data_IF_186289156507
#
_entry.id   IF_186289156507
#
_cell.length_a   1.000
_cell.length_b   1.000
_cell.length_c   1.000
_cell.angle_alpha   90.00
_cell.angle_beta   90.00
_cell.angle_gamma   90.00
#
_symmetry.space_group_name_H-M   'P 1'
#
loop_
_entity.id
_entity.type
_entity.pdbx_description
1 polymer ?
#
# COMPACT_ATOMS: atom_id res chain seq x y z
N UNK A 1 -12.30 14.37 15.28
CA UNK A 1 -11.45 13.58 15.49
C UNK A 1 -11.16 12.38 15.94
N UNK A 2 -11.29 11.81 15.29
CA UNK A 2 -11.06 10.06 16.46
C UNK A 2 -9.63 9.15 16.46
N UNK A 3 -9.67 9.18 17.60
CA UNK A 3 -8.34 8.74 18.24
C UNK A 3 -8.42 7.36 17.94
N UNK A 4 -8.37 6.64 16.57
CA UNK A 4 -9.46 5.21 16.70
C UNK A 4 -7.60 4.44 16.06
N UNK A 5 -6.71 5.01 15.19
CA UNK A 5 -5.52 4.08 15.40
C UNK A 5 -4.73 4.08 16.48
N UNK A 6 -4.09 5.21 17.71
CA UNK A 6 -3.64 4.89 18.51
C UNK A 6 -4.14 3.99 19.58
N UNK A 7 -5.80 4.46 19.61
CA UNK A 7 -5.94 3.17 20.52
C UNK A 7 -6.21 1.71 20.04
N UNK A 8 -6.50 1.52 18.66
CA UNK A 8 -6.59 0.25 17.62
C UNK A 8 -4.95 -0.31 18.37
N UNK A 9 -3.86 0.39 18.30
CA UNK A 9 -2.28 0.19 18.59
C UNK A 9 -2.31 -0.40 20.20
N UNK A 10 -2.83 0.70 20.96
CA UNK A 10 -3.09 -0.02 22.43
C UNK A 10 -3.30 -0.79 22.80
N UNK A 11 -4.51 -1.05 22.01
CA UNK A 11 -5.48 -2.35 22.57
C UNK A 11 -5.00 -3.65 22.10
N UNK A 12 -4.38 -3.18 20.57
CA UNK A 12 -3.34 -4.66 19.85
C UNK A 12 -2.34 -5.34 20.87
N UNK A 13 -2.12 -4.39 21.61
CA UNK A 13 -0.88 -5.51 22.06
C UNK A 13 -1.24 -5.61 24.06
N UNK A 14 -2.35 -5.11 24.46
CA UNK A 14 -2.27 -5.19 25.68
C UNK A 14 -4.19 -6.00 25.80
N UNK A 15 -4.82 -6.46 24.81
CA UNK A 15 -5.78 -7.23 24.52
C UNK A 15 -4.87 -8.34 23.91
N UNK A 16 -5.37 -9.49 24.68
CA UNK A 16 -5.20 -11.02 23.75
C UNK A 16 -5.92 -11.03 22.70
N UNK A 17 -5.16 -11.96 22.18
CA UNK A 17 -5.83 -12.63 20.72
C UNK A 17 -6.95 -12.95 20.22
N UNK A 18 -8.08 -12.70 21.67
CA UNK A 18 -9.20 -13.85 21.40
C UNK A 18 -10.40 -13.17 21.26
N UNK A 19 -10.52 -12.15 20.98
CA UNK A 19 -12.26 -10.56 20.74
C UNK A 19 -12.26 -10.77 19.32
N UNK A 20 -11.56 -10.79 18.30
CA UNK A 20 -11.46 -10.55 16.86
C UNK A 20 -11.99 -11.39 16.11
N UNK A 21 -12.24 -12.33 16.80
CA UNK A 21 -13.01 -14.01 16.12
C UNK A 21 -14.15 -14.14 15.58
N UNK A 22 -14.23 -13.17 14.41
CA UNK A 22 -15.82 -13.25 13.64
C UNK A 22 -15.15 -12.67 12.09
N UNK A 23 -15.41 -13.93 11.43
CA UNK A 23 -14.82 -14.47 10.01
C UNK A 23 -14.80 -12.96 8.98
N UNK A 24 -13.71 -12.11 9.67
CA UNK A 24 -13.16 -10.64 8.56
C UNK A 24 -13.34 -11.21 7.22
N UNK A 25 -12.97 -12.21 6.98
CA UNK A 25 -13.13 -13.06 5.38
C UNK A 25 -14.35 -12.73 4.51
N UNK A 26 -15.00 -13.29 5.42
CA UNK A 26 -16.45 -13.72 4.27
C UNK A 26 -16.77 -11.92 4.08
N UNK A 27 -16.68 -11.16 4.88
CA UNK A 27 -17.28 -9.53 5.25
C UNK A 27 -16.38 -8.94 4.21
N UNK A 28 -14.87 -9.36 3.76
CA UNK A 28 -14.22 -8.94 2.61
C UNK A 28 -14.82 -8.97 1.19
N UNK A 29 -14.65 -10.54 1.03
CA UNK A 29 -15.62 -11.07 -0.12
C UNK A 29 -17.05 -10.63 -0.53
N UNK A 30 -17.75 -10.76 0.47
CA UNK A 30 -18.93 -9.87 0.41
C UNK A 30 -19.07 -8.24 -0.07
N UNK A 31 -18.09 -7.81 0.26
CA UNK A 31 -18.31 -6.33 0.17
C UNK A 31 -17.32 -6.44 -1.26
N UNK A 32 -16.36 -7.00 -1.71
CA UNK A 32 -15.76 -6.46 -3.10
C UNK A 32 -16.78 -7.14 -4.08
N UNK A 33 -17.57 -8.54 -3.83
CA UNK A 33 -18.37 -9.44 -4.85
C UNK A 33 -19.68 -8.36 -4.96
N UNK A 34 -20.27 -7.25 -3.73
CA UNK A 34 -20.96 -6.36 -4.24
C UNK A 34 -20.37 -5.16 -4.89
N UNK A 35 -19.44 -4.99 -4.89
CA UNK A 35 -18.65 -3.52 -5.79
C UNK A 35 -18.32 -4.03 -6.80
N UNK A 36 -17.92 -5.23 -7.14
CA UNK A 36 -17.33 -6.11 -8.26
C UNK A 36 -18.81 -5.70 -9.14
N UNK A 37 -20.01 -6.01 -8.84
CA UNK A 37 -21.38 -5.41 -9.47
C UNK A 37 -21.63 -4.47 -9.65
N UNK A 38 -21.14 -3.59 -9.19
CA UNK A 38 -21.66 -2.28 -9.57
C UNK A 38 -20.70 -2.04 -9.97
N UNK A 39 -19.41 -1.77 -9.94
CA UNK A 39 -17.91 -1.44 -10.88
C UNK A 39 -18.16 -2.03 -12.28
N UNK A 40 -18.70 -3.54 -12.70
CA UNK A 40 -18.71 -4.17 -13.76
C UNK A 40 -19.79 -3.23 -14.88
N UNK A 41 -20.38 -2.16 -14.66
CA UNK A 41 -21.20 -1.37 -15.68
C UNK A 41 -20.28 -0.12 -16.14
N UNK A 42 -18.80 -0.57 -15.46
CA UNK A 42 -18.49 0.91 -16.24
C UNK A 42 -16.90 0.19 -17.33
N UNK A 43 -16.45 -0.63 -17.16
CA UNK A 43 -15.50 -1.84 -18.11
C UNK A 43 -15.13 -1.50 -19.73
N UNK A 44 -14.79 -0.31 -19.74
CA UNK A 44 -14.13 -0.05 -21.09
C UNK A 44 -12.36 -0.77 -20.99
N UNK A 45 -12.75 -1.74 -22.63
CA UNK A 45 -11.05 -2.38 -23.15
C UNK A 45 -10.48 -3.70 -22.20
N UNK A 46 -11.16 -4.57 -22.75
CA UNK A 46 -10.35 -6.16 -22.74
C UNK A 46 -9.13 -6.48 -23.36
N UNK A 47 -8.28 -5.55 -23.63
CA UNK A 47 -7.72 -5.08 -24.41
C UNK A 47 -6.14 -5.33 -23.87
N UNK A 48 -5.79 -6.51 -22.39
CA UNK A 48 -4.06 -5.89 -22.30
C UNK A 48 -4.34 -7.77 -22.01
N UNK A 49 -4.46 -8.74 -22.97
CA UNK A 49 -4.67 -10.35 -22.45
C UNK A 49 -3.30 -10.68 -23.35
N UNK A 50 -2.22 -10.07 -23.78
CA UNK A 50 -1.12 -10.64 -24.31
C UNK A 50 0.12 -9.90 -24.06
N UNK A 51 0.71 -10.31 -22.49
CA UNK A 51 1.75 -9.95 -22.06
C UNK A 51 2.31 -11.87 -21.99
N UNK A 52 3.61 -11.95 -23.36
CA UNK A 52 4.69 -12.68 -23.51
C UNK A 52 5.73 -12.82 -22.50
N UNK A 53 5.83 -13.39 -21.52
CA UNK A 53 6.87 -14.73 -21.96
C UNK A 53 7.98 -15.09 -21.40
N UNK A 54 8.28 -15.17 -20.03
CA UNK A 54 10.04 -15.78 -19.46
C UNK A 54 10.50 -14.79 -19.04
N UNK A 55 11.07 -14.09 -19.98
CA UNK A 55 12.16 -12.79 -19.97
C UNK A 55 11.92 -11.45 -18.87
N UNK A 56 10.81 -11.11 -18.78
CA UNK A 56 10.26 -10.06 -18.08
C UNK A 56 10.36 -11.01 -16.37
N UNK A 57 9.89 -11.79 -15.97
CA UNK A 57 9.70 -12.64 -14.74
C UNK A 57 11.18 -12.89 -14.52
N UNK A 58 12.27 -13.00 -15.51
CA UNK A 58 13.56 -13.18 -15.44
C UNK A 58 14.31 -12.29 -14.39
N UNK A 59 14.36 -10.61 -15.35
CA UNK A 59 14.28 -9.61 -14.87
C UNK A 59 13.93 -8.94 -13.20
N UNK A 60 12.48 -9.51 -13.79
CA UNK A 60 12.23 -9.16 -11.86
C UNK A 60 12.61 -9.80 -10.76
N UNK A 61 12.96 -11.37 -11.28
CA UNK A 61 13.96 -12.05 -10.25
C UNK A 61 15.18 -11.72 -10.15
N UNK A 62 15.98 -11.06 -10.70
CA UNK A 62 17.20 -10.44 -10.37
C UNK A 62 16.84 -9.16 -9.68
N UNK A 63 15.71 -8.29 -10.10
CA UNK A 63 15.86 -7.37 -9.09
C UNK A 63 15.50 -7.75 -7.95
N UNK A 64 14.68 -8.54 -7.24
CA UNK A 64 14.29 -8.73 -5.92
C UNK A 64 15.04 -9.73 -5.37
N UNK A 65 16.36 -10.06 -5.67
CA UNK A 65 16.98 -10.85 -5.55
C UNK A 65 18.34 -9.85 -5.16
N UNK A 66 18.65 -8.53 -5.96
CA UNK A 66 19.49 -7.85 -5.31
C UNK A 66 19.31 -7.55 -3.72
N UNK A 67 20.23 -7.06 -3.23
CA UNK A 67 20.55 -6.92 -1.78
C UNK A 67 19.38 -5.30 -1.63
N UNK A 68 18.96 -5.94 -0.34
CA UNK A 68 18.09 -4.26 -0.22
C UNK A 68 18.78 -3.61 0.29
N UNK A 69 18.27 -2.37 0.18
CA UNK A 69 18.95 -0.97 -0.18
C UNK A 69 17.82 0.44 0.54
N UNK A 70 18.45 1.52 1.49
CA UNK A 70 17.51 2.34 1.74
C UNK A 70 16.78 2.98 0.28
N UNK A 71 15.23 3.25 0.06
CA UNK A 71 14.70 4.06 -0.82
C UNK A 71 14.75 5.35 -0.59
N UNK A 72 15.74 6.18 0.26
CA UNK A 72 15.91 7.51 0.30
C UNK A 72 15.90 7.99 -1.35
N UNK A 73 15.07 8.97 -1.51
CA UNK A 73 15.47 9.89 -2.87
C UNK A 73 17.06 10.67 -2.28
N UNK A 74 17.86 10.41 -3.97
CA UNK A 74 19.17 11.17 -3.46
C UNK A 74 18.78 12.79 -3.56
N UNK A 75 19.46 13.50 -3.20
CA UNK A 75 19.39 15.14 -2.28
C UNK A 75 18.98 15.65 -3.75
N UNK A 76 19.76 15.04 -5.54
CA UNK A 76 19.68 16.26 -6.20
C UNK A 76 18.25 15.49 -6.90
N UNK A 77 17.03 14.58 -6.38
CA UNK A 77 16.42 14.18 -7.29
C UNK A 77 14.94 15.10 -7.66
N UNK A 78 14.33 15.03 -8.78
CA UNK A 78 13.29 16.27 -9.02
C UNK A 78 11.91 15.92 -8.09
N UNK A 79 12.15 14.81 -7.99
CA UNK A 79 10.88 14.24 -6.83
C UNK A 79 10.58 14.43 -5.31
N UNK A 80 12.43 15.12 -4.80
CA UNK A 80 12.06 15.44 -3.47
C UNK A 80 11.10 16.56 -3.18
N UNK A 81 10.95 16.33 -2.19
CA UNK A 81 9.45 17.32 -1.50
C UNK A 81 10.47 18.24 -0.36
N UNK A 82 10.73 19.38 -1.12
CA UNK A 82 11.66 20.69 -0.21
C UNK A 82 10.45 21.24 0.71
N UNK A 83 10.82 21.28 1.82
CA UNK A 83 9.75 22.72 2.29
C UNK A 83 10.30 23.68 2.24
N UNK A 84 9.10 24.89 1.42
CA UNK A 84 8.91 25.80 1.15
C UNK A 84 9.65 26.93 2.26
N UNK A 85 11.06 27.32 2.11
CA UNK A 85 11.14 28.51 3.17
C UNK A 85 11.21 30.00 2.87
N UNK A 86 10.01 30.53 2.91
CA UNK A 86 9.51 31.70 2.79
C UNK A 86 10.52 32.85 3.61
N UNK A 87 10.90 33.51 3.23
CA UNK A 87 11.09 34.82 3.73
C UNK A 87 10.61 36.06 3.81
N UNK A 88 10.93 37.10 5.00
CA UNK A 88 10.29 38.67 4.61
C UNK A 88 8.59 38.54 5.23
N UNK A 89 7.93 39.28 4.92
CA UNK A 89 6.65 39.35 4.74
C UNK A 89 5.76 38.07 4.55
N UNK A 90 6.15 37.32 3.52
CA UNK A 90 5.55 36.50 3.30
C UNK A 90 5.56 35.61 4.30
N UNK A 91 6.68 35.17 5.26
CA UNK A 91 7.17 34.63 6.29
C UNK A 91 6.24 34.76 7.39
N UNK A 92 5.66 36.35 8.07
CA UNK A 92 4.83 36.43 8.79
C UNK A 92 3.49 36.68 8.39
N UNK A 93 3.34 36.56 7.03
CA UNK A 93 1.64 36.65 6.92
C UNK A 93 1.38 34.86 6.89
N UNK A 94 2.08 33.87 6.81
CA UNK A 94 2.28 32.41 6.51
C UNK A 94 2.71 32.06 7.88
N UNK A 95 3.29 32.47 8.52
CA UNK A 95 3.32 32.09 10.24
C UNK A 95 1.87 32.43 10.81
N UNK A 96 1.30 33.90 10.87
CA UNK A 96 -0.21 33.91 10.94
C UNK A 96 -1.36 33.20 10.64
N UNK A 97 -1.28 32.61 8.90
CA UNK A 97 -1.72 31.91 8.65
C UNK A 97 -1.70 29.69 9.36
N UNK A 98 -0.91 29.69 10.09
CA UNK A 98 -0.57 29.01 11.03
C UNK A 98 0.37 28.14 10.26
N UNK A 99 0.83 27.81 9.33
CA UNK A 99 1.32 26.94 7.86
C UNK A 99 2.78 26.24 8.59
N UNK A 100 3.28 27.15 9.40
CA UNK A 100 4.16 26.54 10.42
C UNK A 100 4.38 26.12 11.82
N UNK A 101 2.91 25.50 12.15
CA UNK A 101 2.50 24.85 13.50
C UNK A 101 3.01 23.53 12.86
N UNK A 102 3.37 22.44 13.79
CA UNK A 102 3.76 21.07 14.32
C UNK A 102 2.41 20.51 13.38
N UNK A 103 1.19 20.89 13.15
CA UNK A 103 0.54 20.66 12.76
C UNK A 103 0.26 20.38 10.97
N UNK A 104 0.56 21.19 10.82
CA UNK A 104 0.24 21.74 9.19
C UNK A 104 1.45 21.56 8.45
N UNK A 105 2.48 21.14 9.49
CA UNK A 105 4.06 20.35 8.87
C UNK A 105 3.44 18.81 9.39
N UNK A 106 3.54 18.48 9.87
CA UNK A 106 2.85 17.12 9.73
C UNK A 106 1.84 16.43 8.79
N UNK A 107 0.88 17.37 8.14
CA UNK A 107 -0.23 17.39 7.29
C UNK A 107 0.50 16.82 6.20
N UNK A 108 1.60 17.89 5.94
CA UNK A 108 2.20 18.08 4.44
C UNK A 108 3.66 17.09 3.96
N UNK A 109 3.83 16.54 5.41
CA UNK A 109 4.46 15.46 5.10
C UNK A 109 4.05 14.15 5.35
N UNK A 110 3.09 14.00 5.62
CA UNK A 110 1.54 13.12 5.87
C UNK A 110 0.97 13.15 4.18
N UNK A 111 1.07 13.69 3.65
CA UNK A 111 0.04 13.83 2.13
C UNK A 111 1.82 13.51 1.36
N UNK A 112 2.81 14.05 1.41
CA UNK A 112 4.15 13.65 0.75
C UNK A 112 3.86 12.19 0.91
N UNK A 113 4.09 11.76 2.40
CA UNK A 113 4.57 10.18 1.83
C UNK A 113 3.18 9.17 1.28
N UNK A 114 1.84 9.58 1.77
CA UNK A 114 1.00 9.13 0.50
C UNK A 114 1.21 9.22 -0.51
N UNK A 115 1.57 10.16 -1.18
CA UNK A 115 1.76 10.39 -2.43
C UNK A 115 2.58 9.28 -2.74
N UNK A 116 3.80 8.59 -2.36
CA UNK A 116 4.42 7.65 -2.39
C UNK A 116 3.44 6.24 -2.87
N UNK A 117 3.26 5.92 -1.96
CA UNK A 117 2.10 5.09 -1.73
C UNK A 117 1.34 4.88 -3.36
N UNK A 118 0.77 6.01 -3.81
CA UNK A 118 -0.41 6.34 -4.76
C UNK A 118 0.46 6.13 -5.77
N UNK A 119 1.69 6.77 -6.07
CA UNK A 119 2.55 7.21 -7.14
C UNK A 119 2.99 5.46 -7.37
N UNK A 120 3.00 4.54 -6.44
CA UNK A 120 3.05 3.14 -6.60
C UNK A 120 2.23 2.30 -7.55
N UNK A 121 1.16 2.65 -6.48
CA UNK A 121 -0.15 1.70 -6.52
C UNK A 121 -0.78 2.17 -8.13
N UNK A 122 -1.05 3.25 -8.35
CA UNK A 122 -1.97 4.04 -10.01
C UNK A 122 -0.89 3.81 -11.57
N UNK A 123 0.38 3.57 -10.86
CA UNK A 123 0.88 3.15 -11.77
C UNK A 123 1.23 1.61 -12.73
N UNK A 124 0.76 1.66 -14.55
CA UNK A 124 0.26 0.63 -14.85
C UNK A 124 1.38 -0.63 -14.82
N UNK A 125 2.48 -0.47 -14.21
CA UNK A 125 3.33 -1.57 -14.12
C UNK A 125 3.29 -2.53 -13.08
N UNK A 126 2.92 -2.21 -11.78
CA UNK A 126 2.61 -3.02 -11.17
C UNK A 126 1.58 -4.08 -11.10
N UNK A 127 0.47 -3.63 -11.92
CA UNK A 127 -0.68 -4.95 -12.39
C UNK A 127 -0.28 -5.45 -13.49
N UNK A 128 0.42 -5.26 -14.53
CA UNK A 128 1.21 -6.14 -15.61
C UNK A 128 2.57 -7.06 -14.83
N UNK A 129 3.50 -6.74 -14.07
CA UNK A 129 4.09 -7.30 -13.20
C UNK A 129 3.73 -8.27 -12.75
N UNK A 130 2.52 -8.41 -12.13
CA UNK A 130 2.31 -9.27 -10.88
C UNK A 130 1.00 -10.07 -11.60
N UNK A 131 0.92 -10.10 -13.00
CA UNK A 131 -0.50 -10.31 -13.64
C UNK A 131 -1.65 -10.11 -12.63
N UNK A 132 -1.85 -8.77 -12.29
CA UNK A 132 -3.49 -8.00 -11.73
C UNK A 132 -4.13 -7.80 -12.60
N UNK A 133 -5.48 -8.28 -12.79
CA UNK A 133 -6.10 -7.33 -13.88
C UNK A 133 -6.48 -5.81 -12.58
N UNK A 134 -6.24 -4.28 -13.47
CA UNK A 134 -6.48 -3.29 -12.37
C UNK A 134 -8.22 -3.23 -12.40
N UNK A 135 -8.23 -3.66 -11.56
CA UNK A 135 -9.87 -3.64 -10.76
C UNK A 135 -9.96 -2.69 -9.40
N UNK A 136 -11.04 -1.70 -9.46
CA UNK A 136 -10.42 -1.24 -7.31
C UNK A 136 -10.34 -2.39 -6.38
N UNK A 137 -10.52 -3.46 -6.18
CA UNK A 137 -10.16 -4.58 -5.38
C UNK A 137 -8.70 -4.47 -5.47
N UNK A 138 -8.11 -5.11 -6.52
CA UNK A 138 -6.78 -5.26 -6.86
C UNK A 138 -6.12 -3.95 -6.24
N UNK A 139 -6.54 -3.07 -6.68
CA UNK A 139 -6.12 -1.33 -6.39
C UNK A 139 -6.26 -0.97 -4.83
N UNK A 140 -7.25 -1.39 -4.33
CA UNK A 140 -7.52 -1.04 -2.90
C UNK A 140 -6.68 -2.28 -2.16
N UNK A 141 -6.46 -3.49 -2.49
CA UNK A 141 -5.63 -4.34 -1.85
C UNK A 141 -4.18 -4.17 -2.24
N UNK A 142 -3.74 -3.00 -2.94
CA UNK A 142 -2.62 -2.84 -3.05
C UNK A 142 -2.02 -1.90 -2.24
N UNK A 143 -3.07 -0.64 -2.30
CA UNK A 143 -2.89 0.66 -1.49
C UNK A 143 -3.05 -0.08 0.36
N UNK A 144 -4.15 -0.98 0.31
CA UNK A 144 -3.74 -1.59 1.89
C UNK A 144 -2.02 -2.01 2.05
N UNK A 145 -1.64 -2.63 0.84
CA UNK A 145 -0.35 -3.80 1.51
C UNK A 145 0.97 -2.11 1.52
N UNK A 146 0.81 -1.59 0.55
CA UNK A 146 1.70 -0.34 0.51
C UNK A 146 1.73 0.63 1.86
N UNK A 147 0.43 0.90 2.40
CA UNK A 147 0.09 1.48 3.39
C UNK A 147 0.55 0.69 5.11
N UNK A 148 0.28 -0.64 5.04
CA UNK A 148 1.46 -1.40 6.02
C UNK A 148 2.15 -1.22 5.92
N UNK A 149 3.23 -1.31 5.13
CA UNK A 149 4.95 -1.04 4.52
C UNK A 149 5.01 0.37 5.81
N UNK A 150 4.34 1.26 4.91
CA UNK A 150 4.91 2.80 5.41
C UNK A 150 4.36 2.79 7.28
N UNK A 151 2.85 2.42 7.77
CA UNK A 151 2.41 3.16 8.82
C UNK A 151 3.21 2.06 9.74
N UNK A 152 3.33 0.68 9.59
CA UNK A 152 4.59 -0.36 10.15
C UNK A 152 5.87 0.43 10.41
N UNK A 153 6.67 0.97 9.80
CA UNK A 153 7.82 1.26 9.42
C UNK A 153 7.78 3.13 10.06
N UNK A 154 6.82 3.92 10.19
CA UNK A 154 6.44 4.73 10.99
C UNK A 154 6.37 4.51 12.41
N UNK A 155 5.42 3.76 12.78
CA UNK A 155 5.53 2.75 14.15
C UNK A 155 6.65 2.54 15.04
N UNK A 156 7.46 2.24 14.01
CA UNK A 156 9.26 1.95 14.81
C UNK A 156 10.47 3.26 15.36
N UNK A 157 9.63 4.61 14.81
CA UNK A 157 10.15 5.83 14.66
C UNK A 157 9.19 6.35 16.28
N UNK A 158 8.41 5.54 16.60
CA UNK A 158 7.63 6.18 18.28
C UNK A 158 6.47 6.82 18.09
N UNK A 159 6.47 8.11 18.68
CA UNK A 159 5.15 8.30 19.40
C UNK A 159 4.78 9.47 18.09
N UNK A 160 6.24 10.02 17.69
CA UNK A 160 5.93 11.18 16.75
C UNK A 160 5.77 10.71 15.12
N UNK A 161 5.88 9.23 14.70
CA UNK A 161 5.74 8.10 14.00
C UNK A 161 4.68 8.09 13.99
N UNK A 162 4.19 7.11 15.47
CA UNK A 162 2.47 7.02 15.46
C UNK A 162 1.56 8.42 14.40
N UNK A 163 1.49 9.35 15.37
CA UNK A 163 1.05 10.98 15.36
C UNK A 163 1.48 11.57 13.40
N UNK A 164 1.99 11.52 13.27
CA UNK A 164 2.53 11.06 11.61
C UNK A 164 1.60 9.75 10.75
N UNK A 165 1.84 9.13 11.17
CA UNK A 165 1.06 7.45 10.81
C UNK A 165 -0.86 7.52 11.13
N UNK A 166 -1.42 8.27 11.66
CA UNK A 166 -2.53 9.03 11.91
C UNK A 166 -3.27 9.79 10.61
N UNK A 167 -2.10 10.88 10.34
CA UNK A 167 -2.65 11.46 9.34
C UNK A 167 -2.22 10.85 7.95
N UNK A 168 -1.32 10.10 7.91
CA UNK A 168 -1.35 9.18 6.40
C UNK A 168 -2.80 8.39 6.44
N UNK A 169 -3.35 7.56 7.18
CA UNK A 169 -4.02 6.90 7.38
C UNK A 169 -5.52 7.85 7.04
N UNK A 170 -5.57 9.22 7.80
CA UNK A 170 -6.77 9.91 7.68
C UNK A 170 -6.65 10.13 5.83
N UNK A 171 -5.33 10.56 5.14
CA UNK A 171 -5.45 11.00 4.15
C UNK A 171 -6.03 9.70 3.11
N UNK A 172 -5.17 8.97 3.25
CA UNK A 172 -5.54 7.29 2.85
C UNK A 172 -7.35 6.97 3.01
N UNK A 173 -7.54 7.40 3.97
CA UNK A 173 -9.57 7.06 4.32
C UNK A 173 -10.06 7.85 3.17
N UNK A 174 -9.74 9.11 3.73
CA UNK A 174 -10.38 10.30 2.40
C UNK A 174 -10.16 9.91 0.70
N UNK A 175 -9.01 9.26 0.16
CA UNK A 175 -8.85 8.96 -0.69
C UNK A 175 -9.93 7.38 -1.42
N UNK A 176 -9.83 6.90 -0.10
CA UNK A 176 -10.79 5.69 -0.40
C UNK A 176 -12.30 6.03 -0.38
N UNK A 177 -12.90 6.75 0.50
CA UNK A 177 -13.82 7.71 0.28
C UNK A 177 -14.43 8.03 -1.30
N UNK A 178 -13.47 8.97 -1.53
CA UNK A 178 -13.46 9.48 -2.78
C UNK A 178 -13.37 8.32 -3.70
N UNK A 179 -12.46 7.48 -4.10
CA UNK A 179 -12.67 6.49 -4.55
C UNK A 179 -14.33 5.77 -5.16
N UNK A 180 -14.52 5.12 -3.65
CA UNK A 180 -15.84 4.93 -3.48
C UNK A 180 -16.92 5.39 -4.11
N UNK A 181 -17.03 6.66 -3.89
CA UNK A 181 -18.03 8.08 -4.44
C UNK A 181 -17.60 8.03 -5.70
N UNK A 182 -16.79 8.21 -6.75
CA UNK A 182 -16.19 8.05 -8.16
C UNK A 182 -16.51 6.70 -8.90
N UNK A 183 -16.88 5.90 -8.27
CA UNK A 183 -17.44 4.37 -8.59
C UNK A 183 -18.34 4.13 -8.49
N UNK A 184 -19.67 5.15 -8.22
CA UNK A 184 -21.02 4.97 -8.63
C UNK A 184 -21.54 4.50 -7.12
N UNK A 185 -20.70 4.90 -5.78
CA UNK A 185 -21.72 3.76 -4.57
C UNK A 185 -21.94 5.48 -3.94
N UNK A 186 -22.73 5.70 -4.02
CA UNK A 186 -23.14 7.10 -2.88
C UNK A 186 -24.03 6.51 -2.24
N UNK A 187 -24.98 5.95 -2.22
CA UNK A 187 -26.58 5.71 -1.26
C UNK A 187 -25.88 4.65 0.17
N UNK A 188 -25.09 4.03 0.06
CA UNK A 188 -24.39 3.14 0.64
C UNK A 188 -23.17 3.32 1.11
N UNK A 189 -22.30 4.97 1.05
CA UNK A 189 -21.03 5.00 0.98
C UNK A 189 -20.47 5.02 2.50
N UNK A 190 -21.14 5.12 3.68
CA UNK A 190 -21.20 5.01 5.12
C UNK A 190 -20.74 3.81 5.28
N UNK A 191 -21.27 2.63 4.61
CA UNK A 191 -21.14 1.13 4.99
C UNK A 191 -20.00 0.63 4.50
N UNK A 192 -20.10 0.84 3.09
CA UNK A 192 -18.92 0.35 2.02
C UNK A 192 -17.63 0.92 2.72
N UNK A 193 -17.57 2.13 3.66
CA UNK A 193 -16.32 2.16 3.84
C UNK A 193 -15.87 2.18 4.67
N UNK A 194 -16.95 1.67 6.08
CA UNK A 194 -16.83 0.91 7.20
C UNK A 194 -16.06 -0.64 6.97
N UNK A 195 -16.52 -1.03 6.17
CA UNK A 195 -16.21 -2.80 5.68
C UNK A 195 -14.74 -2.59 5.05
N UNK A 196 -14.59 -1.97 4.30
CA UNK A 196 -13.17 -1.07 3.46
C UNK A 196 -12.22 -1.33 5.04
N UNK A 197 -12.43 -0.31 5.74
CA UNK A 197 -11.77 0.03 7.02
C UNK A 197 -11.82 -1.79 7.94
N UNK A 198 -12.58 -2.35 7.99
CA UNK A 198 -12.38 -3.40 8.41
C UNK A 198 -11.54 -4.62 7.58
N UNK A 199 -11.41 -4.33 5.93
CA UNK A 199 -10.78 -5.47 5.05
C UNK A 199 -9.23 -4.82 5.56
N UNK A 200 -9.05 -3.33 5.70
CA UNK A 200 -7.99 -3.03 6.14
C UNK A 200 -7.01 -3.23 7.22
N UNK A 201 -7.75 -3.10 8.68
CA UNK A 201 -7.53 -3.65 9.89
C UNK A 201 -6.97 -5.08 9.64
N UNK A 202 -8.06 -6.16 8.82
CA UNK A 202 -7.85 -7.35 9.01
C UNK A 202 -6.74 -7.61 8.16
N UNK A 203 -6.65 -7.01 7.15
CA UNK A 203 -4.85 -7.15 6.35
C UNK A 203 -3.70 -6.62 7.07
N UNK A 204 -3.67 -5.65 7.83
CA UNK A 204 -2.61 -4.99 8.78
C UNK A 204 -2.32 -6.31 9.59
N UNK A 205 -3.52 -6.84 10.13
CA UNK A 205 -2.54 -7.71 11.19
C UNK A 205 -2.22 -9.65 10.68
N UNK A 206 -2.89 -9.68 9.28
CA UNK A 206 -2.47 -10.62 8.82
C UNK A 206 -1.19 -10.66 8.18
N UNK A 207 -0.67 -9.39 7.57
CA UNK A 207 0.48 -9.15 7.42
C UNK A 207 1.72 -9.23 8.21
N UNK A 208 1.22 -8.35 9.02
CA UNK A 208 2.17 -8.39 10.58
C UNK A 208 2.09 -10.00 11.09
N UNK A 209 1.54 -10.84 11.13
CA UNK A 209 1.19 -12.31 11.19
C UNK A 209 2.70 -13.35 10.62
N UNK A 210 2.43 -12.69 9.14
CA UNK A 210 3.32 -13.85 8.24
C UNK A 210 4.38 -12.69 7.89
N UNK A 211 5.03 -12.06 8.78
CA UNK A 211 6.18 -11.26 8.19
C UNK A 211 6.94 -11.53 10.01
N UNK A 212 6.54 -12.31 11.07
CA UNK A 212 7.11 -13.02 12.03
C UNK A 212 8.23 -13.44 11.76
N UNK A 213 9.06 -13.65 12.61
CA UNK A 213 10.56 -14.71 12.39
C UNK A 213 10.31 -15.90 12.39
N UNK A 214 9.49 -16.53 13.51
CA UNK A 214 8.52 -17.89 13.96
C UNK A 214 7.40 -18.60 12.39
N UNK A 215 7.16 -17.50 11.50
CA UNK A 215 5.98 -17.80 10.75
C UNK A 215 6.82 -18.55 9.72
N UNK A 216 5.66 -19.36 8.98
CA UNK A 216 6.04 -20.46 8.33
C UNK A 216 6.69 -19.63 6.83
N UNK A 217 7.61 -20.50 5.66
CA UNK A 217 8.00 -19.54 5.07
C UNK A 217 7.36 -19.30 3.59
N UNK A 218 5.95 -20.05 3.60
CA UNK A 218 5.02 -19.66 2.73
C UNK A 218 3.54 -19.20 3.45
N UNK A 219 3.68 -18.78 4.67
CA UNK A 219 2.68 -18.14 5.11
C UNK A 219 2.35 -16.26 4.06
N UNK A 220 2.98 -15.61 4.61
CA UNK A 220 2.96 -14.50 3.48
C UNK A 220 2.43 -14.61 2.10
N UNK A 221 2.77 -15.37 1.53
CA UNK A 221 2.40 -16.24 -0.10
C UNK A 221 0.87 -16.31 -0.19
N UNK A 222 0.31 -17.01 1.23
CA UNK A 222 -1.12 -17.25 1.64
C UNK A 222 -1.37 -16.23 1.68
N UNK A 223 -0.98 -15.25 2.45
CA UNK A 223 -1.79 -14.43 2.91
C UNK A 223 -1.95 -13.39 1.65
N UNK A 224 -1.09 -13.20 0.75
CA UNK A 224 -0.87 -12.29 -0.30
C UNK A 224 -1.94 -13.17 -1.30
N UNK A 225 -1.64 -14.03 -1.46
CA UNK A 225 -2.88 -14.68 -1.98
C UNK A 225 -4.15 -14.53 -2.41
N UNK A 226 -4.83 -14.81 -0.62
CA UNK A 226 -6.21 -14.75 0.02
C UNK A 226 -6.30 -13.31 -0.33
N UNK A 227 -5.58 -11.89 -0.23
CA UNK A 227 -6.18 -10.99 0.25
C UNK A 227 -5.81 -10.09 -1.74
N UNK A 228 -4.94 -10.80 -2.30
CA UNK A 228 -4.63 -9.86 -3.55
C UNK A 228 -5.34 -10.74 -4.59
N UNK A 229 -5.39 -11.36 -4.88
CA UNK A 229 -5.28 -12.23 -5.93
C UNK A 229 -6.76 -12.84 -6.06
N UNK A 230 -7.30 -13.49 -5.06
CA UNK A 230 -8.59 -14.49 -4.82
C UNK A 230 -9.48 -13.56 -4.92
N UNK A 231 -10.72 -14.15 -5.68
CA UNK A 231 -11.88 -12.99 -6.21
C UNK A 231 -12.93 -13.61 -5.24
N UNK A 232 -12.99 -15.08 -5.21
CA UNK A 232 -13.84 -15.89 -3.95
C UNK A 232 -13.84 -16.89 -2.93
N UNK A 233 -14.32 -16.69 -2.03
CA UNK A 233 -14.51 -17.29 -1.10
C UNK A 233 -13.98 -19.15 -1.48
N UNK A 234 -14.56 -19.80 -2.47
CA UNK A 234 -14.49 -21.38 -2.59
C UNK A 234 -13.19 -21.57 -2.99
N UNK A 235 -12.38 -20.38 -3.72
CA UNK A 235 -11.14 -20.79 -4.15
C UNK A 235 -9.42 -19.94 -3.25
N UNK A 236 -10.36 -20.36 -2.01
CA UNK A 236 -8.78 -20.00 -0.93
C UNK A 236 -8.62 -21.37 -0.28
N UNK A 237 -8.95 -22.17 -0.57
CA UNK A 237 -8.90 -23.45 -0.45
C UNK A 237 -7.65 -23.83 -0.41
N UNK A 238 -7.00 -23.79 -1.65
CA UNK A 238 -5.57 -23.95 -2.09
C UNK A 238 -4.98 -23.10 -2.75
N UNK A 239 -3.24 -22.84 -2.61
CA UNK A 239 -2.73 -21.74 -3.47
C UNK A 239 -2.36 -22.38 -4.59
N UNK A 240 -2.36 -21.91 -6.12
CA UNK A 240 -2.64 -22.70 -6.50
C UNK A 240 -1.37 -23.22 -7.26
N UNK A 241 -1.04 -24.19 -8.02
CA UNK A 241 0.41 -25.14 -8.13
C UNK A 241 1.36 -24.50 -9.04
N UNK A 242 0.47 -23.71 -10.23
CA UNK A 242 1.38 -23.61 -11.58
C UNK A 242 1.35 -21.79 -11.75
N UNK A 243 1.34 -21.30 -12.89
CA UNK A 243 1.83 -19.37 -12.94
C UNK A 243 1.02 -18.58 -11.85
N UNK A 244 0.56 -18.82 -11.12
CA UNK A 244 -0.44 -18.09 -10.44
C UNK A 244 0.83 -18.49 -8.93
N UNK A 245 1.10 -19.68 -8.80
CA UNK A 245 2.73 -19.48 -7.49
C UNK A 245 3.56 -18.61 -7.91
N UNK A 246 3.87 -18.57 -9.19
CA UNK A 246 5.11 -17.95 -9.62
C UNK A 246 4.77 -16.06 -9.27
N UNK A 247 4.21 -16.12 -9.63
CA UNK A 247 3.51 -14.21 -9.39
C UNK A 247 3.02 -13.95 -7.90
N UNK A 248 2.36 -14.41 -7.31
CA UNK A 248 2.53 -14.32 -5.61
C UNK A 248 3.76 -14.49 -5.20
N UNK A 249 4.71 -15.63 -5.48
CA UNK A 249 6.04 -15.63 -4.98
C UNK A 249 7.06 -14.65 -5.43
N UNK A 250 6.78 -13.93 -6.14
CA UNK A 250 7.57 -12.44 -6.77
C UNK A 250 6.86 -11.36 -6.31
N UNK A 251 5.74 -11.25 -5.73
CA UNK A 251 4.85 -9.99 -4.67
C UNK A 251 5.38 -10.24 -3.63
N UNK A 252 5.26 -11.95 -2.90
CA UNK A 252 6.19 -11.89 -1.73
C UNK A 252 7.54 -11.24 -1.10
N UNK A 253 7.97 -11.69 -2.54
CA UNK A 253 9.57 -11.09 -2.87
C UNK A 253 10.02 -9.34 -2.83
N UNK A 254 8.97 -9.04 -3.22
CA UNK A 254 9.06 -7.48 -3.41
C UNK A 254 8.53 -6.85 -2.31
N UNK A 255 7.33 -7.73 -1.58
CA UNK A 255 6.77 -7.22 0.02
C UNK A 255 8.07 -6.91 0.98
N UNK A 256 8.51 -8.32 1.15
CA UNK A 256 10.02 -8.59 2.03
C UNK A 256 11.05 -7.90 1.53
N UNK A 257 11.29 -7.51 0.06
CA UNK A 257 12.43 -6.83 -0.10
C UNK A 257 11.84 -4.85 0.52
N UNK A 258 11.08 -4.69 0.01
CA UNK A 258 10.14 -3.43 0.11
C UNK A 258 10.31 -3.05 1.97
N UNK A 259 9.73 -3.96 2.71
CA UNK A 259 9.98 -3.98 3.80
C UNK A 259 11.50 -3.67 4.35
N UNK A 260 12.52 -4.46 3.72
CA UNK A 260 13.78 -4.27 4.45
C UNK A 260 14.24 -3.15 3.49
N UNK A 261 14.35 -2.90 2.67
CA UNK A 261 14.64 -1.45 2.20
C UNK A 261 14.23 -0.15 3.02
N UNK A 262 12.38 -0.41 3.38
CA UNK A 262 11.96 0.87 4.31
C UNK A 262 12.95 0.89 5.56
N UNK A 263 13.43 -0.42 6.27
CA UNK A 263 14.10 -0.55 7.71
C UNK A 263 15.08 0.12 7.15
N UNK A 264 16.13 0.18 6.53
CA UNK A 264 17.46 0.61 5.76
C UNK A 264 17.03 2.27 5.75
N UNK A 265 15.43 2.85 5.59
CA UNK A 265 15.46 4.30 5.29
C UNK A 265 15.60 5.39 6.51
N UNK A 266 16.60 5.88 6.16
CA UNK A 266 16.30 7.11 7.54
C UNK A 266 15.24 7.64 7.98
N UNK A 267 14.71 8.06 9.12
CA UNK A 267 13.88 8.52 9.63
C UNK A 267 13.30 9.71 8.86
N UNK A 268 14.98 10.59 8.33
CA UNK A 268 14.29 12.21 7.99
C UNK A 268 13.57 11.89 6.53
N UNK A 269 14.35 11.27 5.66
CA UNK A 269 13.63 10.84 4.75
C UNK A 269 12.14 10.27 4.56
N UNK A 270 11.92 9.40 5.11
CA UNK A 270 10.59 8.47 5.52
C UNK A 270 9.46 9.77 6.35
N UNK A 271 9.98 10.72 7.16
CA UNK A 271 9.10 11.74 7.74
C UNK A 271 8.95 12.37 6.70
N UNK A 272 9.91 12.93 6.05
CA UNK A 272 9.44 14.24 4.68
C UNK A 272 8.84 13.44 3.53
N UNK A 273 8.47 12.54 3.41
CA UNK A 273 7.71 11.47 2.00
C UNK A 273 9.32 11.29 1.05
N UNK A 274 10.74 11.75 1.52
CA UNK A 274 11.44 11.88 0.44
C UNK A 274 12.44 10.50 0.31
N UNK A 275 11.40 9.27 0.05
CA UNK A 275 11.13 8.15 -0.14
C UNK A 275 10.70 7.61 -1.61
N UNK A 276 10.89 6.88 -2.26
CA UNK A 276 10.51 6.20 -3.44
C UNK A 276 10.78 4.49 -3.38
N UNK A 277 9.52 3.83 -3.14
CA UNK A 277 9.20 2.79 -3.38
C UNK A 277 9.78 2.01 -4.81
N UNK A 278 10.65 0.70 -4.51
CA UNK A 278 11.24 -0.16 -5.90
C UNK A 278 10.46 0.67 -7.31
N UNK A 279 11.05 1.19 -8.37
CA UNK A 279 10.44 1.19 -9.43
C UNK A 279 10.51 -0.31 -10.93
N UNK A 280 8.95 -0.39 -10.92
CA UNK A 280 8.83 -1.93 -11.88
C UNK A 280 8.89 -1.28 -13.00
N UNK A 281 9.13 -0.21 -13.54
CA UNK A 281 9.00 0.14 -14.72
C UNK A 281 10.33 -0.19 -15.80
N UNK A 282 11.43 -0.56 -14.92
CA UNK A 282 12.61 -0.92 -15.56
C UNK A 282 12.12 -2.70 -16.09
N UNK A 283 11.46 -3.17 -15.92
CA UNK A 283 11.34 -4.66 -16.21
C UNK A 283 10.03 -4.29 -17.76
N UNK A 284 10.04 -3.48 -18.34
CA UNK A 284 9.15 -3.12 -19.29
C UNK A 284 10.20 -3.26 -20.64
N UNK A 285 10.71 -2.61 -20.44
CA UNK A 285 11.99 -2.32 -21.57
C UNK A 285 12.91 -3.24 -21.82
N UNK A 286 12.28 -4.21 -22.84
CA UNK A 286 13.36 -5.28 -23.83
C UNK A 286 14.62 -4.59 -23.99
N UNK A 287 15.72 -5.56 -23.87
CA UNK A 287 16.97 -4.88 -24.15
C UNK A 287 17.16 -4.60 -25.52
N UNK A 288 16.83 -3.44 -26.34
CA UNK A 288 17.17 -3.35 -27.36
C UNK A 288 19.19 -3.39 -27.43
N UNK A 289 19.52 -4.28 -28.42
CA UNK A 289 21.08 -4.73 -28.62
C UNK A 289 21.18 -3.70 -29.11
N UNK A 290 21.84 -2.63 -28.85
CA UNK A 290 22.96 -1.82 -29.17
C UNK A 290 23.81 -2.38 -30.40
N UNK A 291 23.36 -2.67 -31.85
CA UNK A 291 24.24 -2.74 -33.05
C UNK A 291 25.56 -1.75 -33.18
#
# INVERSE_FOLDING_TARGET
MLPRWSRAITNLSKLGLQKYSMEPQKSAYFAFRNYAKVAAATTLDSRIREFTGTSEVNNLNKLFWSKPHSLALPPGSPLRVEEPHFEGFKRVLLKLALFYTKQSKSIRCANAVYMRVISQVDKPAIYGVFNLEKTFKTTFSLLVLHMWLCLRRLKEEGKEGVELGQYVYEIHTHDVELRVSNAGVNLLLIKWVKELEKIFYGNIVAYDAAMLPDAKQDELMKVLWRNVFCDDVSDVSEMPMDAAKDTVQALARYVRREYQCLSLTDKESLFSGNFKFTSLENSIIPDHPVK
#
